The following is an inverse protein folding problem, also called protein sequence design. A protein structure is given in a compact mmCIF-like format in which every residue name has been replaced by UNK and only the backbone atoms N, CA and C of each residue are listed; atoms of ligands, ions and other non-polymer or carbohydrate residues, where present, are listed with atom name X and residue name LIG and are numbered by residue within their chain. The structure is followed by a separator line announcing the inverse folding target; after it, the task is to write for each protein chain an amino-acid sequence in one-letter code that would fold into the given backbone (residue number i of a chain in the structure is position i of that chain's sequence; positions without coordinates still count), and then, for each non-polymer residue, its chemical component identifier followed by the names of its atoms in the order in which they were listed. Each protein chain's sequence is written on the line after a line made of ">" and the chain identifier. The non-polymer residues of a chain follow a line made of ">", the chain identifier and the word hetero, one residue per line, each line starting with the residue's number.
data_IF_638046503517
#
_entry.id   IF_638046503517
#
_cell.length_a   1.000
_cell.length_b   1.000
_cell.length_c   1.000
_cell.angle_alpha   90.00
_cell.angle_beta   90.00
_cell.angle_gamma   90.00
#
_symmetry.space_group_name_H-M   'P 1'
#
loop_
_entity.id
_entity.type
_entity.pdbx_description
1 polymer ?
#
# COMPACT_ATOMS: atom_id res chain seq x y z
N UNK A 1 30.73 1.78 -27.22
CA UNK A 1 29.24 2.10 -26.26
C UNK A 1 29.56 1.51 -25.17
N UNK A 2 28.67 1.63 -23.73
CA UNK A 2 28.71 0.70 -22.47
C UNK A 2 27.85 0.24 -22.17
N UNK A 3 27.75 -1.16 -21.50
CA UNK A 3 27.04 -2.68 -21.88
C UNK A 3 25.49 -1.99 -21.03
N UNK A 4 25.23 -0.71 -20.37
CA UNK A 4 24.04 -0.22 -19.65
C UNK A 4 23.35 0.57 -20.28
N UNK A 5 23.82 0.45 -21.27
CA UNK A 5 23.22 1.60 -22.96
C UNK A 5 22.95 0.70 -23.51
N UNK A 6 23.95 -0.32 -24.23
CA UNK A 6 23.64 -1.33 -25.00
C UNK A 6 22.22 -1.93 -24.76
N UNK A 7 22.30 -2.73 -23.52
CA UNK A 7 21.09 -3.14 -22.87
C UNK A 7 19.28 -2.70 -23.42
N UNK A 8 19.79 -1.18 -22.89
CA UNK A 8 18.63 -0.07 -23.20
C UNK A 8 18.00 -0.11 -24.81
N UNK A 9 19.34 -0.30 -25.69
CA UNK A 9 19.26 -0.14 -27.13
C UNK A 9 19.05 -1.65 -27.89
N UNK A 10 19.09 -2.61 -27.11
CA UNK A 10 18.20 -4.01 -27.96
C UNK A 10 16.64 -3.62 -27.63
N UNK A 11 16.48 -3.16 -26.58
CA UNK A 11 15.09 -3.40 -26.27
C UNK A 11 14.66 -2.67 -27.43
N UNK A 12 14.88 -1.17 -28.03
CA UNK A 12 15.01 0.21 -28.99
C UNK A 12 15.07 -0.55 -30.14
N UNK A 13 16.11 -1.33 -30.47
CA UNK A 13 16.17 -2.08 -31.78
C UNK A 13 15.54 -3.40 -32.23
N UNK A 14 15.00 -3.80 -30.85
CA UNK A 14 13.83 -4.69 -31.17
C UNK A 14 12.75 -4.03 -31.77
N UNK A 15 12.07 -3.07 -31.38
CA UNK A 15 11.00 -2.39 -32.11
C UNK A 15 10.80 -1.48 -33.37
N UNK A 16 12.46 -1.50 -33.40
CA UNK A 16 12.77 -0.67 -34.51
C UNK A 16 12.36 0.72 -34.46
N UNK A 17 13.12 1.08 -33.00
CA UNK A 17 12.47 2.40 -32.57
C UNK A 17 14.09 3.30 -32.22
N UNK A 18 15.46 2.26 -32.41
CA UNK A 18 16.55 2.61 -32.38
C UNK A 18 17.16 3.86 -33.65
N UNK A 19 17.67 5.16 -33.19
CA UNK A 19 17.96 6.07 -34.18
C UNK A 19 19.63 4.96 -35.24
N UNK A 20 19.77 5.40 -36.19
CA UNK A 20 20.59 4.75 -36.79
C UNK A 20 21.78 4.63 -36.41
N UNK A 21 22.39 6.15 -35.90
CA UNK A 21 23.72 6.31 -35.36
C UNK A 21 24.07 5.38 -34.14
N UNK A 22 22.79 5.38 -33.49
CA UNK A 22 22.96 4.29 -32.17
C UNK A 22 22.96 2.79 -32.33
N UNK A 23 22.52 2.19 -33.72
CA UNK A 23 22.63 0.93 -34.38
C UNK A 23 23.88 0.49 -34.20
N UNK A 24 24.24 1.80 -35.19
CA UNK A 24 25.71 0.91 -35.85
C UNK A 24 26.57 0.71 -33.98
N UNK A 25 26.40 1.88 -33.36
CA UNK A 25 27.27 1.42 -31.87
C UNK A 25 26.98 0.34 -31.45
N UNK A 26 25.25 0.01 -31.41
CA UNK A 26 25.00 -1.44 -30.65
C UNK A 26 25.51 -2.70 -31.51
N UNK A 27 25.71 -2.85 -32.74
CA UNK A 27 25.70 -3.91 -33.51
C UNK A 27 27.56 -4.09 -33.56
N UNK A 28 28.36 -2.65 -33.12
CA UNK A 28 29.88 -3.22 -32.35
C UNK A 28 30.29 -3.47 -31.41
N UNK A 29 29.05 -3.11 -30.38
CA UNK A 29 28.94 -3.68 -28.93
C UNK A 29 29.01 -4.90 -28.92
N UNK A 30 27.77 -5.86 -29.68
CA UNK A 30 27.40 -6.89 -29.74
C UNK A 30 28.18 -7.68 -30.20
N UNK A 31 29.36 -7.30 -31.09
CA UNK A 31 30.65 -8.24 -31.79
C UNK A 31 31.72 -8.63 -30.43
N UNK A 32 31.91 -7.49 -29.77
CA UNK A 32 32.60 -7.40 -29.05
C UNK A 32 32.32 -8.07 -27.48
N UNK A 33 31.23 -8.00 -27.12
CA UNK A 33 30.56 -8.27 -25.76
C UNK A 33 29.37 -9.47 -26.25
N UNK A 34 29.88 -10.55 -25.49
CA UNK A 34 29.25 -12.16 -25.08
C UNK A 34 28.08 -12.18 -24.25
N UNK A 35 28.01 -10.75 -23.45
CA UNK A 35 27.32 -10.99 -22.49
C UNK A 35 25.68 -9.96 -22.92
N UNK A 36 26.48 -9.04 -23.84
CA UNK A 36 24.84 -8.29 -24.25
C UNK A 36 24.24 -9.05 -25.37
N UNK A 37 25.95 -9.95 -26.42
CA UNK A 37 24.91 -10.62 -27.80
C UNK A 37 23.34 -12.06 -26.73
N UNK A 38 23.97 -12.30 -25.72
CA UNK A 38 23.11 -13.53 -24.64
C UNK A 38 22.00 -12.89 -24.78
N UNK A 39 22.28 -11.69 -24.25
CA UNK A 39 20.69 -10.45 -23.47
C UNK A 39 19.51 -9.96 -25.00
N UNK A 40 20.26 -9.81 -26.05
CA UNK A 40 20.30 -9.96 -27.21
C UNK A 40 19.02 -10.70 -27.43
N UNK A 41 20.12 -12.05 -27.93
CA UNK A 41 19.19 -13.52 -28.16
C UNK A 41 18.31 -13.74 -27.27
N UNK A 42 18.13 -13.78 -26.12
CA UNK A 42 17.17 -14.28 -25.07
C UNK A 42 15.63 -13.09 -25.39
N UNK A 43 16.38 -11.81 -25.37
CA UNK A 43 15.13 -10.68 -25.56
C UNK A 43 14.41 -10.95 -26.65
N UNK A 44 14.80 -11.13 -27.65
CA UNK A 44 14.53 -11.59 -29.17
C UNK A 44 13.33 -12.56 -29.42
N UNK A 45 13.57 -14.04 -28.36
CA UNK A 45 13.07 -15.11 -27.80
C UNK A 45 12.28 -14.64 -27.38
N UNK A 46 12.40 -14.24 -26.16
CA UNK A 46 10.85 -13.93 -25.27
C UNK A 46 9.59 -12.97 -26.16
N UNK A 47 10.24 -12.14 -27.27
CA UNK A 47 9.24 -11.23 -27.41
C UNK A 47 8.89 -11.62 -28.94
N UNK A 48 9.77 -12.55 -29.29
CA UNK A 48 8.91 -13.44 -30.26
C UNK A 48 7.84 -14.75 -29.70
N UNK A 49 8.36 -15.42 -28.80
CA UNK A 49 6.86 -16.24 -28.07
C UNK A 49 5.79 -15.50 -27.78
N UNK A 50 5.81 -13.91 -27.02
CA UNK A 50 4.80 -13.31 -27.07
C UNK A 50 4.03 -13.06 -28.16
N UNK A 51 4.37 -12.36 -29.16
CA UNK A 51 3.87 -12.34 -30.56
C UNK A 51 3.64 -13.76 -31.45
N UNK A 52 4.04 -14.53 -31.23
CA UNK A 52 3.35 -15.95 -31.45
C UNK A 52 2.67 -16.21 -31.04
N UNK A 53 2.39 -15.96 -29.27
CA UNK A 53 0.43 -16.23 -29.09
C UNK A 53 0.17 -14.69 -28.63
N UNK A 54 -0.42 -14.25 -29.66
CA UNK A 54 -1.39 -13.05 -28.86
C UNK A 54 -2.06 -13.68 -28.22
N UNK A 55 -2.44 -12.68 -27.19
CA UNK A 55 -3.40 -13.10 -26.21
C UNK A 55 -5.41 -12.89 -27.38
N UNK A 56 -5.97 -14.01 -26.83
CA UNK A 56 -6.86 -14.28 -27.71
C UNK A 56 -7.92 -13.00 -27.60
N UNK A 57 -8.68 -12.55 -28.43
CA UNK A 57 -10.00 -11.83 -28.11
C UNK A 57 -11.01 -11.93 -27.06
N UNK A 58 -9.98 -10.73 -26.38
CA UNK A 58 -11.11 -10.18 -25.10
C UNK A 58 -12.45 -10.04 -25.32
N UNK A 59 -13.62 -10.33 -24.86
CA UNK A 59 -14.74 -10.10 -25.20
C UNK A 59 -15.12 -8.26 -24.39
N UNK A 60 -15.29 -7.37 -25.25
CA UNK A 60 -15.47 -6.36 -25.10
C UNK A 60 -16.27 -6.14 -24.02
N UNK A 61 -15.87 -5.92 -22.77
CA UNK A 61 -16.69 -5.62 -21.58
C UNK A 61 -18.22 -5.05 -22.05
N UNK A 62 -19.26 -5.04 -21.65
CA UNK A 62 -20.71 -4.28 -22.24
C UNK A 62 -20.61 -3.17 -20.71
N UNK A 63 -20.14 -2.13 -21.45
CA UNK A 63 -19.47 -1.19 -19.98
C UNK A 63 -20.71 -0.36 -19.35
N UNK A 64 -22.22 -0.78 -19.97
CA UNK A 64 -23.10 -0.32 -19.32
C UNK A 64 -23.55 -1.20 -18.71
N UNK A 65 -24.01 -2.45 -18.93
CA UNK A 65 -23.84 -3.73 -17.11
C UNK A 65 -22.82 -3.66 -16.23
N UNK A 66 -21.39 -3.32 -16.57
CA UNK A 66 -20.39 -3.01 -15.54
C UNK A 66 -20.58 -1.75 -14.31
N UNK A 67 -20.85 -0.89 -15.54
CA UNK A 67 -21.10 0.62 -14.62
C UNK A 67 -22.57 0.87 -13.82
N UNK A 68 -23.66 0.29 -14.00
CA UNK A 68 -24.61 -0.23 -13.52
C UNK A 68 -24.91 -0.90 -12.37
N UNK A 69 -23.91 -2.00 -11.92
CA UNK A 69 -23.12 -2.91 -10.95
C UNK A 69 -22.09 -1.90 -10.30
N UNK A 70 -21.47 -1.06 -10.38
CA UNK A 70 -20.86 -0.40 -9.66
C UNK A 70 -21.79 0.65 -8.99
N UNK A 71 -23.23 1.57 -9.78
CA UNK A 71 -24.03 2.11 -9.30
C UNK A 71 -24.79 1.69 -8.30
N UNK A 72 -25.29 0.42 -8.55
CA UNK A 72 -25.60 -0.13 -7.95
C UNK A 72 -25.39 -0.72 -6.64
N UNK A 73 -24.18 -0.54 -6.75
CA UNK A 73 -23.12 -0.77 -4.79
C UNK A 73 -23.36 -0.02 -3.80
N UNK A 74 -22.98 1.70 -5.15
CA UNK A 74 -22.81 2.76 -4.42
C UNK A 74 -23.96 3.61 -4.11
N UNK A 75 -25.10 2.88 -4.44
CA UNK A 75 -26.53 3.41 -4.14
C UNK A 75 -26.65 3.84 -2.20
N UNK A 76 -26.62 4.98 -2.02
CA UNK A 76 -26.35 4.88 -0.55
C UNK A 76 -27.97 4.10 0.16
N UNK A 77 -28.76 4.50 -0.98
CA UNK A 77 -30.21 3.88 -0.36
C UNK A 77 -30.63 2.56 -0.28
N UNK A 78 -29.55 1.65 -0.92
CA UNK A 78 -29.78 0.22 -0.68
C UNK A 78 -28.62 -0.13 0.20
N UNK A 79 -27.80 0.82 0.87
CA UNK A 79 -27.01 0.17 2.14
C UNK A 79 -28.15 -0.25 3.52
N UNK A 80 -28.09 -1.74 3.86
CA UNK A 80 -29.00 -2.39 4.35
C UNK A 80 -29.16 -1.00 5.95
N UNK A 81 -30.36 -0.82 6.08
CA UNK A 81 -30.30 -0.32 6.66
C UNK A 81 -30.14 -0.50 8.12
N UNK A 82 -29.46 0.20 8.46
CA UNK A 82 -28.50 -0.37 9.76
C UNK A 82 -30.29 -0.33 11.16
N UNK A 83 -30.76 -1.52 10.78
CA UNK A 83 -31.66 -1.99 12.14
C UNK A 83 -31.47 -1.11 13.39
N UNK A 84 -31.52 -0.66 14.64
CA UNK A 84 -31.12 -0.05 15.45
C UNK A 84 -31.37 -1.99 15.90
N UNK A 85 -29.85 -2.32 17.09
CA UNK A 85 -29.82 -3.23 17.33
C UNK A 85 -30.80 -3.66 18.82
N UNK A 86 -31.94 -4.59 18.84
CA UNK A 86 -32.40 -4.49 20.04
C UNK A 86 -31.50 -4.29 21.51
N UNK A 87 -31.79 -3.03 22.14
CA UNK A 87 -31.58 -2.59 22.84
C UNK A 87 -31.45 -3.18 24.27
N UNK A 88 -32.49 -4.57 24.11
CA UNK A 88 -32.47 -5.70 25.06
C UNK A 88 -31.44 -6.50 25.85
N UNK A 89 -30.46 -6.38 24.78
CA UNK A 89 -29.07 -6.98 24.55
C UNK A 89 -28.16 -6.06 25.28
N UNK A 90 -27.94 -4.69 25.41
CA UNK A 90 -26.72 -4.50 25.98
C UNK A 90 -26.94 -4.63 27.38
N UNK A 91 -28.14 -4.77 28.40
CA UNK A 91 -28.34 -4.77 29.61
C UNK A 91 -27.66 -6.09 29.98
N UNK A 92 -28.17 -7.00 29.03
CA UNK A 92 -27.38 -8.15 29.43
C UNK A 92 -26.00 -8.73 29.05
N UNK A 93 -25.60 -7.94 28.17
CA UNK A 93 -24.14 -7.92 27.87
C UNK A 93 -23.35 -7.15 28.96
N UNK A 94 -23.56 -5.90 29.40
CA UNK A 94 -23.66 -5.19 30.77
C UNK A 94 -23.50 -5.88 31.74
N UNK A 95 -24.24 -6.85 32.37
CA UNK A 95 -23.94 -7.67 33.09
C UNK A 95 -22.62 -8.72 33.48
N UNK A 96 -22.81 -9.20 31.95
CA UNK A 96 -21.86 -10.21 32.07
C UNK A 96 -20.08 -10.33 31.85
N UNK A 97 -20.29 -8.28 31.38
CA UNK A 97 -19.14 -7.39 31.73
C UNK A 97 -19.08 -7.59 33.10
N UNK A 98 -19.66 -7.15 33.78
CA UNK A 98 -19.31 -6.36 35.04
C UNK A 98 -18.84 -8.12 35.72
N UNK A 99 -19.63 -8.89 35.80
CA UNK A 99 -19.17 -10.77 36.11
C UNK A 99 -18.06 -11.42 35.68
N UNK A 100 -17.20 -10.79 34.48
CA UNK A 100 -16.14 -11.18 34.03
C UNK A 100 -14.95 -10.21 34.69
N UNK A 101 -15.28 -8.82 34.95
CA UNK A 101 -14.72 -8.21 35.27
C UNK A 101 -14.03 -8.37 36.95
N UNK A 102 -15.22 -8.57 37.31
CA UNK A 102 -15.15 -9.27 39.20
C UNK A 102 -14.30 -10.39 39.05
N UNK A 103 -14.74 -11.45 38.21
CA UNK A 103 -13.56 -12.73 38.43
C UNK A 103 -11.90 -12.51 37.98
N UNK A 104 -11.76 -11.40 37.08
CA UNK A 104 -10.59 -11.57 36.90
C UNK A 104 -9.92 -10.16 37.82
N UNK A 105 -10.89 -9.63 38.11
CA UNK A 105 -10.31 -8.80 39.56
C UNK A 105 -9.72 -9.72 40.64
N UNK A 106 -10.74 -10.60 40.80
CA UNK A 106 -10.48 -11.72 41.98
C UNK A 106 -9.05 -12.50 41.49
N UNK A 107 -9.10 -13.07 40.13
CA UNK A 107 -7.84 -13.46 39.87
C UNK A 107 -6.60 -13.14 40.25
N UNK A 108 -6.41 -11.74 40.09
CA UNK A 108 -5.59 -10.72 39.62
C UNK A 108 -5.17 -10.80 41.32
N UNK A 109 -6.06 -10.13 42.02
CA UNK A 109 -5.75 -10.26 43.55
C UNK A 109 -5.10 -11.19 44.47
N UNK A 110 -5.63 -12.66 43.69
CA UNK A 110 -5.48 -13.67 44.50
C UNK A 110 -3.53 -14.47 43.92
N UNK A 111 -3.64 -14.06 43.11
CA UNK A 111 -2.32 -14.18 41.97
C UNK A 111 -1.57 -13.36 42.68
N UNK A 112 -1.88 -12.00 43.25
CA UNK A 112 -0.53 -10.69 43.90
C UNK A 112 -0.61 -11.25 44.72
N UNK A 113 -1.04 -11.99 45.54
CA UNK A 113 -0.83 -12.23 47.05
C UNK A 113 -0.21 -13.93 47.33
N UNK A 114 -0.10 -14.65 46.33
CA UNK A 114 0.12 -15.93 46.32
C UNK A 114 1.75 -16.10 45.46
N UNK A 115 1.88 -15.33 44.65
CA UNK A 115 3.26 -15.09 44.19
C UNK A 115 4.31 -15.80 45.34
N UNK A 116 5.22 -16.53 44.77
CA UNK A 116 6.62 -16.81 45.23
C UNK A 116 7.70 -15.31 44.08
N UNK A 117 8.56 -15.07 45.30
CA UNK A 117 9.49 -14.29 44.36
C UNK A 117 9.90 -14.70 43.32
N UNK A 118 10.01 -14.41 41.66
CA UNK A 118 10.76 -14.56 40.66
C UNK A 118 12.02 -15.50 40.43
N UNK A 119 11.71 -16.59 40.06
CA UNK A 119 12.74 -17.19 39.83
C UNK A 119 13.21 -17.06 38.31
N UNK A 120 14.80 -17.14 38.11
CA UNK A 120 15.30 -16.34 36.92
C UNK A 120 14.86 -17.24 35.71
N UNK A 121 14.74 -16.39 34.47
CA UNK A 121 13.94 -17.46 33.15
C UNK A 121 14.28 -18.48 32.44
N UNK A 122 14.38 -19.67 33.13
CA UNK A 122 14.90 -20.38 31.83
C UNK A 122 14.50 -20.33 31.15
N UNK A 123 15.36 -19.93 29.66
CA UNK A 123 15.43 -20.07 28.42
C UNK A 123 15.10 -21.22 27.61
N UNK A 124 13.46 -21.02 27.51
CA UNK A 124 13.38 -22.01 26.14
C UNK A 124 13.46 -21.37 24.73
N UNK A 125 14.17 -22.03 23.91
CA UNK A 125 14.50 -21.34 22.62
C UNK A 125 13.11 -21.66 21.44
N UNK A 126 12.09 -20.49 22.01
CA UNK A 126 10.82 -20.54 20.90
C UNK A 126 11.69 -20.30 19.21
N UNK A 127 11.76 -21.19 18.87
CA UNK A 127 12.21 -20.93 17.17
C UNK A 127 10.83 -20.99 16.23
N UNK A 128 10.47 -19.48 16.30
CA UNK A 128 9.38 -19.43 15.47
C UNK A 128 9.49 -18.39 14.95
N UNK A 129 8.49 -17.28 13.96
CA UNK A 129 8.98 -16.68 12.80
C UNK A 129 8.65 -15.02 13.81
N UNK A 130 8.65 -14.98 15.41
CA UNK A 130 8.48 -13.68 16.17
C UNK A 130 9.29 -12.38 15.72
N UNK A 131 10.47 -13.27 14.91
CA UNK A 131 11.84 -11.99 14.65
C UNK A 131 11.43 -10.91 13.95
N UNK A 132 10.58 -11.09 12.88
CA UNK A 132 10.76 -10.68 11.46
C UNK A 132 9.65 -9.13 12.12
N UNK A 133 8.62 -9.78 12.56
CA UNK A 133 7.49 -7.91 13.22
C UNK A 133 8.37 -7.14 14.16
N UNK A 134 8.78 -7.28 15.19
CA UNK A 134 9.54 -6.39 16.03
C UNK A 134 10.93 -5.57 14.89
N UNK A 135 10.92 -6.35 13.84
CA UNK A 135 12.47 -5.72 13.08
C UNK A 135 11.64 -4.76 12.17
N UNK A 136 10.20 -4.66 12.12
CA UNK A 136 9.57 -3.87 11.21
C UNK A 136 8.51 -2.77 11.82
N UNK A 137 8.64 -2.94 12.64
CA UNK A 137 8.33 -1.54 13.95
C UNK A 137 8.47 -0.03 13.71
N UNK A 138 10.08 -0.51 13.58
CA UNK A 138 10.87 0.65 13.10
C UNK A 138 10.64 1.22 12.00
N UNK A 139 10.60 0.49 11.00
CA UNK A 139 10.34 0.47 9.51
C UNK A 139 9.58 1.22 9.10
N UNK A 140 8.39 0.66 9.77
CA UNK A 140 6.94 1.64 9.93
C UNK A 140 6.53 2.79 10.51
N UNK A 141 7.18 2.84 11.75
CA UNK A 141 7.25 4.38 12.20
C UNK A 141 7.93 5.26 11.39
N UNK A 142 8.90 4.83 10.93
CA UNK A 142 10.02 5.58 9.71
C UNK A 142 8.94 6.00 8.33
N UNK A 143 8.35 5.10 8.14
CA UNK A 143 7.04 5.28 7.02
C UNK A 143 6.15 5.89 7.44
N UNK A 144 5.66 6.40 8.65
CA UNK A 144 4.58 6.87 8.70
C UNK A 144 4.73 7.96 9.27
N UNK A 145 5.83 8.73 9.75
CA UNK A 145 6.75 9.79 9.58
C UNK A 145 7.01 10.44 8.25
N UNK A 146 7.27 10.17 7.58
CA UNK A 146 7.61 10.63 6.67
C UNK A 146 6.41 10.64 5.64
N UNK A 147 5.26 9.98 5.65
CA UNK A 147 3.62 9.99 5.09
C UNK A 147 2.78 11.74 5.93
N UNK A 148 3.15 11.55 7.31
CA UNK A 148 2.69 12.69 7.89
C UNK A 148 2.38 14.15 7.33
N UNK A 149 3.49 14.50 7.07
CA UNK A 149 3.80 16.13 6.66
C UNK A 149 2.82 16.28 5.21
N UNK A 150 2.91 15.24 4.51
CA UNK A 150 2.44 15.33 3.38
C UNK A 150 0.53 15.01 3.07
N UNK A 151 0.47 13.91 4.54
CA UNK A 151 -1.24 14.30 4.29
C UNK A 151 -1.74 15.23 4.89
N UNK A 152 -0.87 15.93 6.23
CA UNK A 152 -1.51 17.23 6.99
C UNK A 152 -1.49 18.71 5.76
N UNK A 153 -0.52 18.36 4.52
CA UNK A 153 -0.73 19.52 3.81
C UNK A 153 -2.48 19.13 3.02
N UNK A 154 -2.47 18.03 2.63
CA UNK A 154 -3.81 17.55 2.08
C UNK A 154 -4.55 17.96 3.07
N UNK A 155 -5.06 17.32 4.13
CA UNK A 155 -6.20 17.36 5.45
C UNK A 155 -6.08 19.16 5.40
N UNK A 156 -5.01 19.82 5.46
CA UNK A 156 -5.34 21.59 5.85
C UNK A 156 -5.44 22.52 4.65
N UNK A 157 -5.30 22.03 3.48
CA UNK A 157 -5.85 22.58 2.27
C UNK A 157 -6.88 23.26 2.40
N UNK A 158 -7.16 24.49 1.51
CA UNK A 158 -8.02 25.19 1.47
C UNK A 158 -8.22 26.34 0.25
N UNK A 159 -9.27 26.00 -0.34
CA UNK A 159 -9.32 26.89 -2.05
C UNK A 159 -8.63 28.36 -2.02
N UNK A 160 -8.73 28.86 -0.39
CA UNK A 160 -8.86 30.59 -0.38
C UNK A 160 -7.44 31.17 0.03
N UNK A 161 -6.52 29.53 -0.12
CA UNK A 161 -5.16 29.96 0.01
C UNK A 161 -4.78 30.87 -1.28
N UNK A 162 -4.71 31.76 -1.70
CA UNK A 162 -4.76 32.59 -3.15
C UNK A 162 -3.03 33.03 -3.15
N UNK A 163 -2.35 32.49 -2.83
CA UNK A 163 -0.72 32.39 -2.93
C UNK A 163 -0.07 31.10 -3.66
N UNK A 164 -1.13 30.13 -4.57
CA UNK A 164 -0.54 29.07 -5.41
C UNK A 164 0.55 28.11 -4.45
N UNK A 165 -0.11 27.68 -3.50
CA UNK A 165 0.67 26.86 -2.88
C UNK A 165 0.27 25.37 -3.59
N UNK A 166 0.15 25.26 -5.02
CA UNK A 166 -0.05 23.96 -5.38
C UNK A 166 0.93 23.11 -4.70
N UNK A 167 0.40 22.06 -4.23
CA UNK A 167 0.86 21.01 -3.00
C UNK A 167 2.25 20.65 -4.18
N UNK A 168 3.44 21.17 -4.35
CA UNK A 168 4.29 20.50 -5.12
C UNK A 168 5.20 19.58 -4.48
N UNK A 169 4.87 18.50 -5.01
CA UNK A 169 5.48 17.80 -4.14
C UNK A 169 6.45 16.84 -5.19
N UNK A 170 7.55 16.58 -5.08
CA UNK A 170 8.42 15.84 -5.86
C UNK A 170 7.89 14.21 -6.37
N UNK A 171 7.89 13.84 -7.51
CA UNK A 171 6.74 12.85 -8.39
C UNK A 171 7.78 11.32 -7.84
N UNK A 172 9.24 11.99 -7.89
CA UNK A 172 10.18 10.88 -7.55
C UNK A 172 10.00 9.95 -6.46
N UNK A 173 10.17 11.16 -5.35
CA UNK A 173 9.54 11.26 -4.03
C UNK A 173 8.10 10.14 -3.54
N UNK A 174 6.85 11.04 -4.38
CA UNK A 174 5.94 9.89 -4.21
C UNK A 174 5.84 8.32 -4.67
N UNK A 175 6.74 8.80 -5.49
CA UNK A 175 6.90 7.06 -6.39
C UNK A 175 7.62 6.28 -5.03
N UNK A 176 8.49 6.81 -4.31
CA UNK A 176 9.43 6.34 -3.58
C UNK A 176 8.59 5.87 -2.19
N UNK A 177 7.52 6.64 -1.69
CA UNK A 177 6.92 6.91 -0.67
C UNK A 177 5.22 5.57 -0.89
N UNK A 178 4.59 4.90 -2.28
CA UNK A 178 4.19 4.19 -2.60
C UNK A 178 5.15 3.09 -2.89
N UNK A 179 6.26 2.91 -3.22
CA UNK A 179 6.57 1.21 -3.43
C UNK A 179 6.68 0.95 -1.79
N UNK A 180 7.24 1.81 -1.29
CA UNK A 180 7.50 1.21 0.21
C UNK A 180 6.55 1.08 1.25
N UNK A 181 5.34 1.83 0.85
CA UNK A 181 3.95 1.18 1.61
C UNK A 181 3.65 0.13 0.80
N UNK A 182 3.85 -0.07 -0.07
CA UNK A 182 2.97 -1.63 -0.61
C UNK A 182 4.23 -2.76 -0.03
N UNK A 183 5.51 -2.66 0.00
CA UNK A 183 6.07 -3.43 0.67
C UNK A 183 5.94 -3.93 2.51
N UNK A 184 5.47 -2.60 2.76
CA UNK A 184 5.06 -2.69 3.97
C UNK A 184 3.87 -3.28 4.13
N UNK A 185 3.09 -3.15 3.58
CA UNK A 185 1.62 -3.49 3.47
C UNK A 185 1.77 -4.89 3.44
N UNK A 186 2.26 -5.55 2.37
CA UNK A 186 2.80 -7.04 2.13
C UNK A 186 3.16 -7.61 3.47
N UNK A 187 4.12 -7.28 3.92
CA UNK A 187 4.85 -7.66 5.00
C UNK A 187 4.31 -7.99 6.61
N UNK A 188 2.98 -6.69 6.64
CA UNK A 188 2.05 -6.66 7.71
C UNK A 188 1.02 -7.29 7.95
N UNK A 189 0.62 -7.56 6.19
CA UNK A 189 -0.91 -8.34 6.78
C UNK A 189 -0.73 -9.37 7.21
N UNK A 190 0.13 -10.20 7.69
CA UNK A 190 -0.19 -11.57 8.24
C UNK A 190 0.04 -11.49 10.08
N UNK A 191 0.31 -9.78 10.23
CA UNK A 191 1.27 -9.97 11.62
C UNK A 191 0.43 -8.57 12.33
N UNK A 192 0.11 -7.75 11.15
CA UNK A 192 -0.45 -6.42 12.05
C UNK A 192 -1.58 -6.05 11.54
N UNK A 193 -2.77 -6.42 11.02
CA UNK A 193 -3.41 -6.21 10.29
C UNK A 193 -4.26 -4.72 10.67
N UNK A 194 -4.33 -4.29 11.56
CA UNK A 194 -4.60 -2.50 11.60
C UNK A 194 -3.14 -1.59 11.19
N UNK A 195 -2.68 -2.43 10.80
CA UNK A 195 -1.19 -1.45 10.03
C UNK A 195 -1.45 -1.99 8.99
N UNK A 196 -1.73 -2.89 8.66
CA UNK A 196 -1.97 -3.57 6.99
C UNK A 196 -3.20 -2.14 6.59
N UNK A 197 -4.27 -2.68 7.12
CA UNK A 197 -5.41 -1.59 6.56
C UNK A 197 -5.36 0.12 6.82
N UNK A 198 -4.27 0.63 8.17
CA UNK A 198 -3.97 2.11 7.59
C UNK A 198 -3.33 2.42 6.31
N UNK A 199 -1.72 1.38 5.47
CA UNK A 199 -0.81 1.45 5.18
C UNK A 199 -2.17 1.23 3.92
N UNK A 200 -3.06 0.52 3.63
CA UNK A 200 -4.44 0.50 2.22
C UNK A 200 -4.91 1.77 2.28
N UNK A 201 -5.12 1.85 3.31
CA UNK A 201 -5.64 3.74 3.38
C UNK A 201 -4.36 4.46 2.22
N UNK A 202 -3.11 4.60 3.12
CA UNK A 202 -2.43 5.25 2.35
C UNK A 202 -2.17 5.06 1.23
N UNK A 203 -2.04 3.92 0.64
CA UNK A 203 -1.71 3.33 -1.10
C UNK A 203 -3.02 4.48 -1.93
N UNK A 204 -4.08 3.63 -1.04
CA UNK A 204 -5.49 4.92 -1.72
C UNK A 204 -5.03 6.25 -1.76
N UNK A 205 -4.33 7.04 -0.99
CA UNK A 205 -4.50 8.71 -0.72
C UNK A 205 -3.21 8.84 -2.29
N UNK A 206 -1.73 8.17 -1.94
CA UNK A 206 -0.90 7.83 -2.76
C UNK A 206 -1.13 8.07 -4.26
N UNK A 207 -1.97 6.98 -4.73
CA UNK A 207 -2.29 6.80 -5.81
C UNK A 207 -3.12 8.28 -6.47
N UNK A 208 -4.35 8.72 -5.75
CA UNK A 208 -5.29 9.75 -5.79
C UNK A 208 -3.76 10.67 -6.40
N UNK A 209 -2.76 10.99 -5.29
CA UNK A 209 -1.98 12.20 -5.59
C UNK A 209 -1.50 11.62 -6.57
N UNK A 210 -0.73 10.49 -7.15
CA UNK A 210 -0.07 10.47 -8.11
C UNK A 210 -0.58 10.69 -9.34
N UNK A 211 -1.85 10.77 -9.53
CA UNK A 211 -2.93 10.92 -10.51
C UNK A 211 -3.39 12.17 -11.35
N UNK A 212 -2.67 13.08 -9.98
CA UNK A 212 -3.10 14.42 -10.21
C UNK A 212 -3.67 14.90 -11.46
N UNK A 213 -2.82 14.98 -12.51
CA UNK A 213 -2.23 15.50 -13.53
C UNK A 213 -3.55 14.90 -14.97
N UNK A 214 -3.70 13.70 -14.73
CA UNK A 214 -4.64 12.93 -15.60
C UNK A 214 -6.33 13.47 -15.75
N UNK A 215 -6.55 13.39 -16.83
CA UNK A 215 -7.75 14.33 -17.11
C UNK A 215 -9.33 14.07 -16.63
N UNK A 216 -9.06 12.74 -15.33
CA UNK A 216 -10.09 12.29 -14.40
C UNK A 216 -9.30 12.34 -12.84
N UNK A 217 -8.29 13.07 -12.98
CA UNK A 217 -7.70 12.99 -11.80
C UNK A 217 -8.27 13.42 -10.43
N UNK A 218 -8.66 13.43 -9.11
CA UNK A 218 -9.40 13.76 -8.28
C UNK A 218 -8.82 15.40 -7.79
N UNK A 219 -9.35 16.20 -7.20
CA UNK A 219 -9.47 17.46 -6.85
C UNK A 219 -8.72 17.35 -6.01
N UNK A 220 -7.45 18.27 -5.21
CA UNK A 220 -7.40 18.37 -4.03
C UNK A 220 -8.21 18.49 -2.36
N UNK A 221 -9.20 18.97 -2.87
CA UNK A 221 -10.75 18.86 -2.23
C UNK A 221 -11.31 17.21 -2.20
N UNK A 222 -11.24 16.58 -3.14
CA UNK A 222 -11.84 15.06 -3.16
C UNK A 222 -10.49 14.17 -2.22
N UNK A 223 -9.61 14.53 -2.62
CA UNK A 223 -8.24 13.87 -1.41
C UNK A 223 -8.36 14.40 -0.07
N UNK A 224 -8.45 15.71 0.49
CA UNK A 224 -9.09 15.92 1.47
C UNK A 224 -10.24 15.66 2.23
N UNK A 225 -11.19 15.51 1.41
CA UNK A 225 -12.47 14.42 2.06
C UNK A 225 -11.85 12.79 1.75
N UNK A 226 -10.88 12.62 1.25
CA UNK A 226 -11.30 10.82 1.17
C UNK A 226 -9.83 10.83 2.99
N UNK A 227 -9.16 12.01 3.00
CA UNK A 227 -8.33 11.48 3.69
C UNK A 227 -9.51 11.50 5.80
N UNK A 228 -10.40 12.84 5.30
CA UNK A 228 -10.96 12.49 6.30
C UNK A 228 -12.32 11.36 6.97
N UNK A 229 -12.25 10.86 5.59
CA UNK A 229 -13.97 10.03 5.49
C UNK A 229 -12.96 8.95 6.34
N UNK A 230 -11.67 8.79 5.78
CA UNK A 230 -11.23 7.08 6.57
C UNK A 230 -10.21 7.71 7.71
N UNK A 231 -10.42 8.57 8.57
CA UNK A 231 -9.96 9.06 9.65
C UNK A 231 -8.41 8.71 9.51
N UNK A 232 -7.41 8.53 8.67
CA UNK A 232 -6.32 8.01 8.71
C UNK A 232 -5.25 9.03 9.67
N UNK A 233 -5.24 10.22 9.84
CA UNK A 233 -4.29 10.99 10.56
C UNK A 233 -4.78 10.70 11.85
N UNK A 234 -6.08 10.08 12.55
CA UNK A 234 -6.22 9.43 13.83
C UNK A 234 -5.63 8.12 13.59
N UNK A 235 -5.73 7.03 12.91
CA UNK A 235 -5.44 5.44 12.33
C UNK A 235 -3.75 5.84 12.55
N UNK A 236 -3.49 7.10 12.33
CA UNK A 236 -1.30 7.09 12.26
C UNK A 236 -1.01 7.31 13.37
N UNK A 237 -2.09 8.06 14.31
CA UNK A 237 -1.54 8.35 16.14
C UNK A 237 -1.89 7.18 16.89
N UNK A 238 -2.51 6.46 16.63
CA UNK A 238 -2.97 5.32 17.22
C UNK A 238 -1.68 4.54 17.07
N UNK A 239 -1.14 3.94 15.87
CA UNK A 239 -0.28 2.74 15.80
C UNK A 239 0.92 3.71 16.22
N UNK A 240 1.19 4.83 15.83
CA UNK A 240 2.29 4.98 16.66
C UNK A 240 2.70 5.02 17.99
N UNK A 241 1.89 4.98 18.74
CA UNK A 241 1.46 5.04 20.68
C UNK A 241 1.87 3.39 20.49
N UNK A 242 1.23 2.32 20.12
CA UNK A 242 1.78 0.96 20.23
C UNK A 242 2.46 0.32 19.84
#
# INVERSE_FOLDING_TARGET
>A
MKCKNARRAIVLDYYGELPPAEKAGLEEHLRTCRKCGAEREETVRVFSLLEANPPGDIPVPDTGLVWSRIENRLDPKRAPERRPAPAWNIRQWAMAGAALALVLAAGIFIGRRASPPPSPPAASPSSGPVRTTAALKPVLAGHLEDLKPLLLDYANYTPDDAAGATVVIDEEFLRALLFQNVLLRKALAGSDPAAAELLDDCDLILKEIINRDAPAAASPEDIRELIRGRDVLFKLEIIKRT
#
